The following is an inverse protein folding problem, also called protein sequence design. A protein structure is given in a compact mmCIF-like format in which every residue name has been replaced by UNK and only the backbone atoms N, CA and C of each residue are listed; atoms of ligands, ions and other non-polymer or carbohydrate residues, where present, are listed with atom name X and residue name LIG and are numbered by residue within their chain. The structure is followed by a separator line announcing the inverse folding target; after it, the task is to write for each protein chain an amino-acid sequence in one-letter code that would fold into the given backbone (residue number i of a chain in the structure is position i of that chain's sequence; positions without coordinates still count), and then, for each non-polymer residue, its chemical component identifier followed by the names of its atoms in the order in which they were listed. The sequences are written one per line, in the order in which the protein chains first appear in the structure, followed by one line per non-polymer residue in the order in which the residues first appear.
data_IF_075185795435
#
_entry.id   IF_075185795435
#
_cell.length_a   1.000
_cell.length_b   1.000
_cell.length_c   1.000
_cell.angle_alpha   90.00
_cell.angle_beta   90.00
_cell.angle_gamma   90.00
#
_symmetry.space_group_name_H-M   'P 1'
#
loop_
_entity.id
_entity.type
_entity.pdbx_description
1 polymer ?
#
# COMPACT_ATOMS: atom_id res chain seq x y z
N UNK A 1 -15.42 7.50 16.23
CA UNK A 1 -13.85 7.67 17.20
C UNK A 1 -13.74 6.59 17.65
N UNK A 2 -12.67 6.02 17.65
CA UNK A 2 -12.04 4.56 18.29
C UNK A 2 -11.23 5.58 19.90
N UNK A 3 -12.07 4.60 20.62
CA UNK A 3 -11.59 5.30 22.01
C UNK A 3 -10.07 4.84 22.26
N UNK A 4 -9.34 6.03 22.88
CA UNK A 4 -8.19 6.17 22.89
C UNK A 4 -7.95 5.74 24.52
N UNK A 5 -7.34 4.25 25.22
CA UNK A 5 -6.71 4.45 26.58
C UNK A 5 -5.89 5.14 27.18
N UNK A 6 -6.44 5.97 27.85
CA UNK A 6 -5.21 6.75 28.82
C UNK A 6 -4.37 5.92 29.23
N UNK A 7 -4.30 4.42 29.72
CA UNK A 7 -3.28 3.94 30.36
C UNK A 7 -1.88 3.25 29.32
N UNK A 8 -2.47 3.45 28.11
CA UNK A 8 -1.84 3.34 26.82
C UNK A 8 -1.06 4.54 26.43
N UNK A 9 -1.65 5.30 26.65
CA UNK A 9 -1.01 7.15 26.65
C UNK A 9 0.62 7.22 26.73
N UNK A 10 1.70 7.19 26.30
CA UNK A 10 3.25 7.56 26.40
C UNK A 10 3.15 8.58 25.82
N UNK A 11 4.16 9.93 27.06
CA UNK A 11 4.29 11.03 26.75
C UNK A 11 5.77 11.23 26.77
N UNK A 12 6.82 11.42 26.08
CA UNK A 12 8.28 11.91 26.17
C UNK A 12 8.74 13.12 25.98
N UNK A 13 9.01 13.84 26.43
CA UNK A 13 9.49 15.32 25.93
C UNK A 13 10.80 15.83 25.31
N UNK A 14 11.11 15.01 24.89
CA UNK A 14 12.71 15.06 23.99
C UNK A 14 12.51 15.99 22.95
N UNK A 15 13.15 17.42 23.20
CA UNK A 15 12.95 18.62 22.37
C UNK A 15 11.95 19.06 21.77
N UNK A 16 10.92 18.85 22.70
CA UNK A 16 9.92 19.60 22.44
C UNK A 16 9.27 18.43 21.59
N UNK A 17 9.12 17.67 21.24
CA UNK A 17 8.42 16.43 20.65
C UNK A 17 7.84 15.37 21.59
N UNK A 18 6.87 16.01 22.45
CA UNK A 18 5.67 14.71 22.72
C UNK A 18 5.55 13.74 21.99
N UNK A 19 5.75 12.18 22.22
CA UNK A 19 5.36 10.81 21.48
C UNK A 19 4.06 10.47 22.33
N UNK A 20 3.49 9.98 21.07
CA UNK A 20 2.04 9.08 21.18
C UNK A 20 2.35 7.72 21.16
N UNK A 21 1.78 6.72 21.99
CA UNK A 21 1.48 5.63 21.15
C UNK A 21 -0.01 4.89 21.45
N UNK A 22 -0.62 4.62 20.65
CA UNK A 22 -1.89 4.51 20.42
C UNK A 22 -2.17 2.86 19.90
N UNK A 23 -2.54 2.03 20.38
CA UNK A 23 -2.72 0.96 20.12
C UNK A 23 -4.68 0.55 20.39
N UNK A 24 -4.48 -0.61 18.95
CA UNK A 24 -5.84 -1.49 18.82
C UNK A 24 -6.60 -0.90 18.48
N UNK A 25 -6.65 0.20 17.54
CA UNK A 25 -7.31 1.28 16.44
C UNK A 25 -8.37 0.30 15.42
N UNK A 26 -9.43 0.38 15.48
CA UNK A 26 -10.30 -0.35 13.93
C UNK A 26 -11.07 0.83 13.83
N UNK A 27 -11.75 0.70 12.73
CA UNK A 27 -12.75 1.08 11.85
C UNK A 27 -13.18 0.54 10.70
N UNK A 28 -14.70 1.03 10.41
CA UNK A 28 -15.80 -0.03 9.29
C UNK A 28 -15.41 0.68 8.15
N UNK A 29 -15.37 0.43 7.11
CA UNK A 29 -15.09 1.07 5.98
C UNK A 29 -16.95 0.94 5.23
N UNK A 30 -16.94 1.89 4.35
CA UNK A 30 -18.37 1.69 3.58
C UNK A 30 -18.64 1.10 2.91
N UNK A 31 -18.09 0.31 2.32
CA UNK A 31 -18.01 -1.02 1.00
C UNK A 31 -18.47 -2.53 2.03
N UNK A 32 -18.15 -2.26 3.65
CA UNK A 32 -18.42 -3.27 4.39
C UNK A 32 -16.89 -3.79 4.73
N UNK A 33 -15.68 -3.43 4.38
CA UNK A 33 -14.36 -3.59 4.57
C UNK A 33 -13.94 -3.52 6.00
N UNK A 34 -13.19 -3.31 6.69
CA UNK A 34 -12.66 -3.08 7.53
C UNK A 34 -11.13 -2.24 7.67
N UNK A 35 -10.62 -1.69 8.58
CA UNK A 35 -9.36 -1.46 8.70
C UNK A 35 -8.72 -1.05 9.84
N UNK A 36 -7.89 -1.93 10.65
CA UNK A 36 -7.31 -2.36 11.92
C UNK A 36 -5.90 -1.71 11.87
N UNK A 37 -5.32 -1.04 13.44
CA UNK A 37 -4.19 -0.91 13.53
C UNK A 37 -3.72 -1.16 14.44
N UNK A 38 -2.69 -2.16 14.96
CA UNK A 38 -2.34 -2.87 16.30
C UNK A 38 -1.98 -1.84 16.73
N UNK A 39 -0.81 -0.83 16.43
CA UNK A 39 0.12 0.40 17.38
C UNK A 39 -0.18 1.28 16.44
N UNK A 40 0.49 3.18 16.69
CA UNK A 40 0.29 4.25 15.95
C UNK A 40 1.24 4.99 16.82
N UNK A 41 2.80 4.79 16.66
CA UNK A 41 3.52 5.81 17.01
C UNK A 41 4.00 6.91 16.38
N UNK A 42 3.52 8.20 17.00
CA UNK A 42 4.76 9.75 16.56
C UNK A 42 4.85 10.19 17.57
N UNK A 43 5.43 11.43 16.82
CA UNK A 43 6.21 12.62 17.49
C UNK A 43 5.32 13.88 17.06
N UNK A 44 4.99 14.33 18.23
CA UNK A 44 4.24 16.04 17.71
C UNK A 44 5.48 17.16 17.84
N UNK A 45 5.53 17.38 16.46
CA UNK A 45 6.78 18.25 16.45
C UNK A 45 5.84 19.66 17.03
N UNK A 46 6.31 19.84 18.02
CA UNK A 46 5.16 21.72 18.11
C UNK A 46 5.79 22.66 18.15
N UNK A 47 6.95 22.91 17.69
CA UNK A 47 7.51 24.16 17.40
C UNK A 47 6.86 24.21 15.86
N UNK A 48 7.14 23.30 14.93
CA UNK A 48 6.97 23.15 13.68
C UNK A 48 5.11 23.19 13.34
N UNK A 49 4.27 22.74 14.37
CA UNK A 49 2.78 23.03 14.21
C UNK A 49 2.46 24.08 14.75
N UNK A 50 3.20 25.00 15.80
CA UNK A 50 3.02 26.14 15.92
C UNK A 50 2.98 27.25 14.32
N UNK A 51 4.53 26.92 14.05
CA UNK A 51 4.86 27.73 12.97
C UNK A 51 4.05 27.58 11.89
N UNK A 52 3.21 26.71 11.19
CA UNK A 52 2.63 25.69 10.24
C UNK A 52 0.83 26.62 10.49
N UNK A 53 0.60 26.63 12.23
CA UNK A 53 -0.21 26.71 12.15
C UNK A 53 -1.33 25.40 12.04
N UNK A 54 -0.67 24.07 12.33
CA UNK A 54 -1.11 23.01 11.93
C UNK A 54 -0.24 21.92 12.48
N UNK A 55 -1.25 20.50 12.55
CA UNK A 55 -0.33 19.71 13.12
C UNK A 55 0.64 19.17 12.49
N UNK A 56 2.11 19.31 12.96
CA UNK A 56 2.85 18.19 12.25
C UNK A 56 3.56 16.81 12.84
N UNK A 57 3.62 16.24 12.54
CA UNK A 57 4.09 15.01 13.21
C UNK A 57 5.12 14.57 12.99
N UNK A 58 6.56 13.94 13.43
CA UNK A 58 7.47 12.92 13.37
C UNK A 58 7.07 11.64 13.26
N UNK A 59 8.25 10.95 12.86
CA UNK A 59 8.45 9.53 13.19
C UNK A 59 6.79 8.53 13.04
N UNK A 60 5.81 9.36 12.52
CA UNK A 60 4.22 8.87 12.45
C UNK A 60 4.49 7.39 11.59
N UNK A 61 4.12 5.91 12.56
CA UNK A 61 4.30 4.60 12.08
C UNK A 61 3.22 4.50 12.47
N UNK A 62 3.28 3.16 11.72
CA UNK A 62 1.54 2.68 11.77
C UNK A 62 2.18 0.97 11.76
N UNK A 63 1.94 0.05 12.96
CA UNK A 63 2.40 -0.84 13.38
C UNK A 63 0.99 -2.16 13.12
N UNK A 64 1.63 -3.06 11.92
CA UNK A 64 0.20 -3.65 11.52
C UNK A 64 -0.97 -3.05 11.37
N UNK A 65 -0.89 -2.23 10.82
CA UNK A 65 -2.21 -1.97 9.85
C UNK A 65 -2.49 -3.25 8.74
N UNK A 66 -4.08 -3.49 9.00
CA UNK A 66 -4.50 -4.39 8.13
C UNK A 66 -5.84 -3.43 7.58
N UNK A 67 -6.01 -3.01 6.01
CA UNK A 67 -7.14 -3.18 4.97
C UNK A 67 -7.47 -4.29 4.48
N UNK A 68 -8.99 -4.42 4.84
CA UNK A 68 -9.58 -5.30 4.12
C UNK A 68 -11.00 -4.67 2.80
N UNK A 69 -10.73 -4.36 1.63
CA UNK A 69 -11.59 -4.25 0.99
C UNK A 69 -12.66 -4.98 0.08
N UNK A 70 -13.80 -4.59 0.17
CA UNK A 70 -14.60 -5.60 -0.41
C UNK A 70 -14.98 -5.11 -1.91
N UNK A 71 -14.78 -3.72 -1.96
CA UNK A 71 -14.69 -3.40 -3.59
C UNK A 71 -13.97 -3.74 -4.13
N UNK A 72 -13.78 -3.58 -5.81
CA UNK A 72 -12.90 -4.05 -6.57
C UNK A 72 -11.48 -2.49 -6.68
N UNK A 73 -10.60 -2.30 -6.98
CA UNK A 73 -9.72 -1.20 -6.82
C UNK A 73 -10.38 -0.68 -8.55
N UNK A 74 -10.93 0.04 -8.50
CA UNK A 74 -11.18 0.81 -9.71
C UNK A 74 -10.39 2.04 -9.69
N UNK A 75 -9.67 2.49 -11.24
CA UNK A 75 -9.56 3.12 -11.20
C UNK A 75 -10.10 4.40 -12.02
N UNK A 76 -10.96 4.16 -12.79
CA UNK A 76 -11.60 4.61 -13.47
C UNK A 76 -13.21 5.57 -13.20
N UNK A 77 -13.57 4.78 -12.19
CA UNK A 77 -14.96 4.75 -12.30
C UNK A 77 -15.63 5.66 -11.13
N UNK A 78 -15.43 7.06 -11.54
CA UNK A 78 -16.29 8.24 -10.56
C UNK A 78 -16.02 8.47 -9.49
N UNK A 79 -14.62 7.51 -8.48
CA UNK A 79 -14.01 8.09 -7.53
C UNK A 79 -14.88 7.63 -6.43
N UNK A 80 -15.98 7.68 -6.25
CA UNK A 80 -16.39 7.42 -4.97
C UNK A 80 -16.76 6.52 -3.72
N UNK A 81 -15.69 5.55 -4.10
CA UNK A 81 -15.31 4.70 -3.29
C UNK A 81 -13.89 4.82 -2.44
N UNK A 82 -13.36 5.91 -2.90
CA UNK A 82 -12.08 6.32 -2.33
C UNK A 82 -12.90 7.93 -1.43
N UNK A 83 -13.50 8.53 -2.40
CA UNK A 83 -13.37 9.65 -1.83
C UNK A 83 -14.58 10.08 -0.39
N UNK A 84 -15.36 8.68 -0.66
CA UNK A 84 -16.31 8.37 0.07
C UNK A 84 -15.33 7.91 1.64
N UNK A 85 -14.62 7.46 1.61
CA UNK A 85 -13.46 7.13 2.89
C UNK A 85 -12.53 7.97 2.92
N UNK A 86 -12.75 8.82 4.40
CA UNK A 86 -11.40 9.32 4.31
C UNK A 86 -10.26 8.98 4.63
N UNK A 87 -10.19 7.92 4.62
CA UNK A 87 -8.79 7.02 4.94
C UNK A 87 -8.05 7.78 3.43
N UNK A 88 -8.29 7.32 2.18
CA UNK A 88 -7.40 8.28 1.20
C UNK A 88 -7.09 9.57 1.65
N UNK A 89 -7.67 10.46 2.26
CA UNK A 89 -7.81 11.80 2.51
C UNK A 89 -6.44 11.99 3.44
N UNK A 90 -6.54 10.88 4.66
CA UNK A 90 -6.22 11.17 5.91
C UNK A 90 -4.18 10.62 5.53
N UNK A 91 -4.40 9.41 4.41
CA UNK A 91 -2.78 9.09 4.14
C UNK A 91 -2.63 10.06 3.19
N UNK A 92 -2.86 10.79 2.02
CA UNK A 92 -2.51 11.48 1.20
C UNK A 92 -2.20 12.90 1.16
N UNK A 93 -3.08 13.58 2.35
CA UNK A 93 -3.18 15.00 2.41
C UNK A 93 -2.75 15.30 3.92
N UNK A 94 -3.50 14.55 5.03
CA UNK A 94 -3.31 14.90 6.13
C UNK A 94 -1.82 14.48 6.96
N UNK A 95 -1.03 13.36 6.16
CA UNK A 95 0.36 13.26 7.08
C UNK A 95 1.33 13.70 5.82
N UNK A 96 2.59 14.36 6.51
CA UNK A 96 3.52 14.97 5.77
C UNK A 96 4.14 13.51 5.34
N UNK A 97 4.28 12.69 6.56
CA UNK A 97 5.24 11.33 5.80
C UNK A 97 4.81 10.35 7.06
N UNK A 98 4.55 9.36 6.45
CA UNK A 98 4.64 8.11 7.55
C UNK A 98 5.19 6.72 7.12
N UNK A 99 5.43 5.74 8.10
CA UNK A 99 6.28 4.82 8.18
C UNK A 99 4.79 3.44 8.46
N UNK A 100 5.01 2.25 7.16
CA UNK A 100 3.95 1.30 7.45
C UNK A 100 5.25 0.22 7.73
N UNK A 101 4.75 -0.71 9.01
CA UNK A 101 5.78 -1.89 9.29
C UNK A 101 4.39 -3.08 9.44
N UNK A 102 5.15 -3.95 9.17
CA UNK A 102 4.03 -5.82 8.57
C UNK A 102 2.64 -5.18 8.65
N UNK A 103 2.62 -4.39 7.48
CA UNK A 103 0.83 -4.41 7.44
C UNK A 103 0.68 -5.18 6.23
N UNK A 104 -0.53 -5.23 5.90
CA UNK A 104 -0.97 -6.11 5.47
C UNK A 104 -2.64 -5.07 4.35
N UNK A 105 -2.35 -5.93 3.08
CA UNK A 105 -3.65 -5.62 2.08
C UNK A 105 -4.06 -6.07 1.40
N UNK A 106 -5.92 -6.27 1.74
CA UNK A 106 -6.32 -7.75 1.09
C UNK A 106 -7.49 -6.42 0.07
N UNK A 107 -7.62 -6.76 -0.96
CA UNK A 107 -8.44 -6.26 -1.87
C UNK A 107 -8.75 -7.28 -2.85
N UNK A 108 -9.78 -6.70 -3.63
CA UNK A 108 -10.45 -7.36 -5.14
C UNK A 108 -10.25 -6.70 -6.17
N UNK A 109 -8.97 -7.85 -7.08
CA UNK A 109 -8.54 -7.33 -8.41
C UNK A 109 -9.32 -6.96 -9.37
N UNK A 110 -8.87 -6.20 -10.46
CA UNK A 110 -9.63 -5.97 -11.96
C UNK A 110 -10.54 -7.19 -12.46
N UNK A 111 -9.88 -8.83 -12.28
CA UNK A 111 -10.09 -9.64 -12.51
C UNK A 111 -11.77 -10.27 -11.65
N UNK A 112 -11.49 -9.70 -10.44
CA UNK A 112 -12.75 -10.12 -9.15
C UNK A 112 -12.03 -11.25 -8.72
N UNK A 113 -10.63 -11.03 -8.76
CA UNK A 113 -10.33 -12.13 -7.51
C UNK A 113 -9.76 -11.46 -6.26
N UNK A 114 -9.35 -12.01 -5.15
CA UNK A 114 -8.68 -11.29 -3.72
C UNK A 114 -7.49 -11.55 -4.00
N UNK A 115 -7.07 -10.42 -3.62
CA UNK A 115 -5.85 -10.56 -3.40
C UNK A 115 -5.15 -9.94 -2.28
N UNK A 116 -3.70 -10.43 -1.75
CA UNK A 116 -3.34 -10.01 -0.86
C UNK A 116 -2.35 -9.55 -0.69
N UNK A 117 -1.46 -8.40 -0.05
CA UNK A 117 -0.37 -7.68 -0.13
C UNK A 117 -0.02 -7.34 1.19
N UNK A 118 1.15 -8.28 1.48
CA UNK A 118 2.08 -8.16 2.92
C UNK A 118 3.25 -6.67 2.17
N UNK A 119 3.22 -5.84 3.61
CA UNK A 119 4.09 -4.86 3.22
C UNK A 119 4.85 -4.67 4.79
N UNK A 120 6.24 -5.61 4.62
CA UNK A 120 7.03 -5.50 5.70
C UNK A 120 7.07 -4.20 5.80
N UNK A 121 7.58 -2.87 5.39
CA UNK A 121 7.94 -1.95 5.29
C UNK A 121 7.96 -1.04 4.06
N UNK A 122 7.28 0.17 4.12
CA UNK A 122 6.94 1.22 3.82
C UNK A 122 7.25 2.44 3.79
N UNK A 123 7.82 3.46 3.19
CA UNK A 123 8.25 5.01 3.55
C UNK A 123 7.39 5.36 2.80
N UNK A 124 6.37 6.65 3.22
CA UNK A 124 5.57 7.44 2.41
C UNK A 124 5.91 8.41 2.86
N UNK A 125 6.10 9.64 1.66
CA UNK A 125 6.34 10.85 1.79
C UNK A 125 5.12 11.75 0.68
N UNK A 126 4.60 12.50 1.98
CA UNK A 126 3.64 13.40 0.57
C UNK A 126 3.81 15.13 0.76
N UNK A 127 3.80 15.44 -0.51
CA UNK A 127 3.88 17.00 -1.17
C UNK A 127 2.35 17.00 -1.47
N UNK A 128 1.91 18.63 -1.95
CA UNK A 128 0.87 19.32 -1.98
C UNK A 128 0.18 18.32 -2.83
N UNK A 129 0.91 17.65 -4.18
CA UNK A 129 -0.04 16.63 -4.98
C UNK A 129 0.48 16.08 -5.48
N UNK A 130 1.64 15.93 -5.24
CA UNK A 130 3.50 14.52 -5.45
C UNK A 130 3.11 13.71 -4.08
N UNK A 131 3.58 12.77 -4.09
CA UNK A 131 3.52 11.51 -3.46
C UNK A 131 4.76 10.57 -3.92
N UNK A 132 5.72 10.26 -2.71
CA UNK A 132 6.45 9.26 -3.17
C UNK A 132 6.65 8.18 -1.80
N UNK A 133 6.90 7.12 -2.41
CA UNK A 133 6.98 5.90 -1.17
C UNK A 133 8.25 5.11 -1.72
N UNK A 134 9.18 4.45 -1.00
CA UNK A 134 9.80 3.10 -0.86
C UNK A 134 9.66 2.60 -0.05
N UNK A 135 10.16 1.29 -0.30
CA UNK A 135 9.65 0.26 0.40
C UNK A 135 10.14 -1.30 -0.25
N UNK A 136 9.37 -2.26 0.91
CA UNK A 136 9.30 -3.46 0.22
C UNK A 136 7.93 -3.86 0.43
N UNK A 137 7.93 -5.12 -0.76
CA UNK A 137 5.93 -5.42 -0.96
C UNK A 137 6.54 -7.03 -0.82
N UNK A 138 5.05 -7.72 -0.20
CA UNK A 138 5.53 -9.28 -0.84
C UNK A 138 3.87 -9.71 -1.60
N UNK A 139 4.19 -9.97 -2.07
CA UNK A 139 2.99 -10.45 -3.28
C UNK A 139 2.00 -11.67 -2.81
N UNK A 140 1.81 -11.70 -1.15
CA UNK A 140 1.56 -13.10 -0.98
C UNK A 140 -0.29 -13.34 -1.36
N UNK A 141 0.29 -14.14 -2.28
CA UNK A 141 -0.57 -14.97 -2.95
C UNK A 141 -1.18 -16.22 -2.47
N UNK A 142 -2.73 -16.37 -2.36
CA UNK A 142 -3.30 -17.54 -1.29
C UNK A 142 -2.89 -18.76 -1.40
N UNK A 143 -1.61 -18.60 -2.03
CA UNK A 143 -0.65 -20.11 -2.11
C UNK A 143 0.73 -20.20 -1.51
N UNK A 144 0.87 -18.95 -0.76
CA UNK A 144 2.04 -19.34 0.05
C UNK A 144 3.24 -18.78 -1.15
N UNK A 145 3.14 -17.38 -1.66
CA UNK A 145 4.09 -16.51 -2.30
C UNK A 145 5.23 -16.01 -1.60
N UNK A 146 6.57 -16.74 -1.96
CA UNK A 146 7.84 -16.68 -1.29
C UNK A 146 8.78 -15.07 -1.76
N UNK A 147 7.77 -14.13 -2.56
CA UNK A 147 8.73 -13.03 -3.09
C UNK A 147 8.78 -11.88 -2.21
N UNK A 148 10.13 -11.15 -1.92
CA UNK A 148 9.80 -9.99 -1.78
C UNK A 148 10.29 -8.83 -2.89
N UNK A 149 9.61 -7.85 -3.15
CA UNK A 149 9.44 -7.20 -4.57
C UNK A 149 9.80 -5.42 -3.48
N UNK A 150 11.20 -5.01 -4.16
CA UNK A 150 11.34 -3.80 -3.87
C UNK A 150 10.75 -2.61 -4.39
N UNK A 151 9.78 -1.62 -3.99
CA UNK A 151 9.40 -0.66 -4.82
C UNK A 151 9.68 0.82 -4.67
N UNK A 152 9.47 1.40 -5.74
CA UNK A 152 9.63 3.16 -5.53
C UNK A 152 8.46 3.59 -6.10
N UNK A 153 7.99 4.55 -5.54
CA UNK A 153 7.01 5.56 -6.41
C UNK A 153 7.04 6.87 -6.53
N UNK A 154 6.76 7.49 -7.34
CA UNK A 154 6.67 8.84 -7.16
C UNK A 154 5.34 9.67 -8.63
N UNK A 155 4.61 9.49 -7.67
CA UNK A 155 2.83 9.66 -7.98
C UNK A 155 2.60 10.86 -7.71
N UNK A 156 1.48 11.45 -8.68
CA UNK A 156 0.90 12.57 -8.60
C UNK A 156 -1.00 12.12 -8.30
N UNK A 157 -1.38 13.10 -7.28
CA UNK A 157 -2.86 12.97 -7.14
C UNK A 157 -3.77 13.91 -8.33
N UNK A 158 -4.81 14.08 -8.63
CA UNK A 158 -5.85 14.60 -9.30
C UNK A 158 -6.90 13.99 -7.96
N UNK A 159 -7.32 15.18 -7.47
CA UNK A 159 -8.58 15.32 -6.20
C UNK A 159 -8.77 13.98 -5.32
N UNK A 160 -7.31 13.72 -5.12
CA UNK A 160 -6.84 12.40 -3.83
C UNK A 160 -7.08 11.32 -4.46
N UNK A 161 -7.14 11.02 -6.11
CA UNK A 161 -6.72 9.95 -6.93
C UNK A 161 -5.43 9.82 -7.21
N UNK A 162 -4.99 8.84 -7.10
CA UNK A 162 -3.27 9.04 -7.73
C UNK A 162 -3.52 8.67 -9.21
N UNK A 163 -3.13 9.64 -9.79
CA UNK A 163 -3.68 9.36 -11.36
C UNK A 163 -2.52 9.10 -12.33
N UNK A 164 -1.23 9.56 -11.97
CA UNK A 164 -0.16 9.39 -12.73
C UNK A 164 1.34 9.48 -12.19
N UNK A 165 2.12 9.45 -12.85
CA UNK A 165 3.46 8.86 -12.49
C UNK A 165 4.21 7.96 -12.54
N UNK A 166 5.15 7.31 -12.07
CA UNK A 166 6.08 6.29 -12.52
C UNK A 166 6.32 5.08 -10.86
N UNK A 167 5.80 4.48 -11.56
CA UNK A 167 6.68 2.58 -10.48
C UNK A 167 8.08 2.15 -10.85
N UNK A 168 8.80 1.65 -10.03
CA UNK A 168 9.78 0.81 -10.15
C UNK A 168 9.66 -0.31 -9.63
N UNK A 169 10.05 -1.06 -9.99
CA UNK A 169 9.85 -2.19 -9.68
C UNK A 169 10.78 -3.53 -9.88
N UNK A 170 11.59 -3.71 -8.56
CA UNK A 170 12.62 -4.89 -8.29
C UNK A 170 12.26 -6.30 -7.92
N UNK A 171 12.29 -7.48 -8.26
CA UNK A 171 11.62 -9.03 -7.60
C UNK A 171 12.42 -10.02 -7.65
N UNK A 172 13.22 -10.60 -6.70
CA UNK A 172 13.62 -12.04 -6.81
C UNK A 172 12.70 -12.83 -6.86
N UNK A 173 12.26 -13.90 -7.65
CA UNK A 173 11.51 -14.99 -7.58
C UNK A 173 9.96 -14.97 -7.03
N UNK A 174 9.15 -14.34 -7.86
CA UNK A 174 8.06 -13.57 -7.72
C UNK A 174 6.72 -14.52 -8.52
N UNK A 175 5.87 -15.15 -7.95
CA UNK A 175 4.88 -15.13 -8.71
C UNK A 175 3.90 -14.86 -8.68
N UNK A 176 3.59 -14.50 -10.54
CA UNK A 176 2.89 -13.35 -10.73
C UNK A 176 1.51 -13.76 -11.62
N UNK A 177 1.63 -15.26 -11.82
CA UNK A 177 0.19 -15.68 -11.77
C UNK A 177 -1.48 -14.98 -11.60
N UNK A 178 -1.53 -15.09 -10.27
CA UNK A 178 -2.81 -13.80 -9.44
C UNK A 178 -2.67 -12.55 -10.05
N UNK A 179 -1.97 -12.19 -10.67
CA UNK A 179 -1.72 -10.94 -10.93
C UNK A 179 -1.97 -10.40 -12.77
N UNK A 180 -2.04 -12.03 -13.20
CA UNK A 180 -2.11 -11.91 -14.96
C UNK A 180 -3.60 -11.89 -15.24
N UNK A 181 -3.98 -11.21 -16.33
CA UNK A 181 -5.42 -10.99 -16.72
C UNK A 181 -6.38 -12.51 -16.76
N UNK A 182 -7.76 -12.25 -16.29
CA UNK A 182 -8.40 -13.55 -16.44
C UNK A 182 -7.96 -14.70 -17.31
N UNK A 183 -7.68 -14.23 -18.05
CA UNK A 183 -7.87 -14.91 -19.62
C UNK A 183 -6.48 -16.33 -19.06
N UNK A 184 -5.39 -15.44 -18.65
CA UNK A 184 -4.15 -16.23 -18.08
C UNK A 184 -4.73 -16.79 -16.93
N UNK A 185 -5.51 -16.88 -16.20
CA UNK A 185 -5.65 -17.39 -15.22
C UNK A 185 -6.34 -18.63 -15.17
N UNK A 186 -7.65 -18.28 -16.16
CA UNK A 186 -8.37 -19.77 -16.36
C UNK A 186 -7.51 -20.72 -17.05
N UNK A 187 -6.63 -20.42 -18.13
CA UNK A 187 -5.52 -21.32 -18.84
C UNK A 187 -5.02 -22.31 -17.64
N UNK A 188 -5.75 -23.43 -17.63
CA UNK A 188 -5.68 -24.84 -16.92
C UNK A 188 -4.35 -25.36 -17.04
N UNK A 189 -3.78 -25.03 -18.29
CA UNK A 189 -2.29 -25.71 -18.28
C UNK A 189 -1.29 -24.82 -17.60
N UNK A 190 -1.56 -23.44 -17.17
CA UNK A 190 -0.34 -22.91 -16.52
C UNK A 190 -0.57 -23.15 -15.18
N UNK A 191 0.21 -23.41 -14.62
CA UNK A 191 0.46 -24.06 -13.44
C UNK A 191 1.22 -22.51 -12.64
N UNK A 192 2.04 -21.98 -12.88
CA UNK A 192 3.49 -21.25 -12.35
C UNK A 192 4.15 -20.55 -13.34
N UNK A 193 4.13 -19.32 -12.72
CA UNK A 193 4.58 -17.92 -13.29
C UNK A 193 5.10 -17.12 -12.25
N UNK A 194 6.88 -17.70 -12.02
CA UNK A 194 7.58 -17.15 -11.16
C UNK A 194 8.90 -16.68 -12.24
N UNK A 195 8.95 -15.53 -11.63
CA UNK A 195 10.12 -14.35 -12.17
C UNK A 195 10.77 -14.15 -11.14
N UNK A 196 12.12 -13.68 -11.56
CA UNK A 196 12.98 -12.26 -11.07
C UNK A 196 12.94 -11.11 -12.17
N UNK A 197 12.39 -9.93 -11.99
CA UNK A 197 11.63 -8.96 -12.57
C UNK A 197 12.77 -7.43 -12.27
N UNK A 198 12.53 -6.50 -12.93
CA UNK A 198 13.02 -5.12 -12.71
C UNK A 198 12.27 -4.67 -14.24
N UNK A 199 11.35 -3.73 -13.47
CA UNK A 199 10.90 -2.64 -14.61
C UNK A 199 10.51 -1.06 -14.01
N UNK A 200 9.87 -0.50 -14.61
CA UNK A 200 9.06 0.48 -14.19
C UNK A 200 7.85 0.53 -15.46
N UNK A 201 6.76 1.30 -14.79
CA UNK A 201 5.58 1.42 -14.76
C UNK A 201 5.02 2.77 -14.99
N UNK A 202 4.88 3.08 -16.06
CA UNK A 202 4.00 4.78 -15.76
C UNK A 202 2.54 4.19 -15.61
N UNK A 203 1.85 5.40 -15.03
CA UNK A 203 0.78 5.57 -14.89
C UNK A 203 0.20 6.84 -15.60
N UNK A 204 -0.82 7.05 -16.45
CA UNK A 204 -1.29 8.21 -16.91
C UNK A 204 -2.94 8.02 -16.95
N UNK A 205 -3.90 9.19 -16.07
CA UNK A 205 -5.09 8.95 -15.80
C UNK A 205 -5.87 7.75 -15.40
N UNK A 206 -4.81 7.19 -14.13
CA UNK A 206 -5.27 6.51 -13.35
C UNK A 206 -5.12 4.68 -13.57
N UNK A 207 -4.67 4.71 -14.72
CA UNK A 207 -4.41 3.30 -15.97
C UNK A 207 -2.66 3.07 -16.12
N UNK A 208 -2.23 2.15 -16.11
CA UNK A 208 -0.88 1.95 -16.60
C UNK A 208 -1.06 2.01 -18.05
N UNK A 209 -0.33 3.07 -18.11
CA UNK A 209 0.38 3.71 -19.95
C UNK A 209 1.08 2.87 -20.28
N UNK A 210 2.38 2.31 -19.90
CA UNK A 210 3.06 2.30 -20.07
C UNK A 210 4.13 1.48 -19.28
N UNK A 211 5.20 0.45 -19.60
CA UNK A 211 6.05 -0.16 -19.09
C UNK A 211 6.92 -0.75 -19.63
N UNK A 212 8.36 -1.07 -18.89
CA UNK A 212 9.44 -2.02 -19.51
C UNK A 212 9.33 -2.86 -18.38
N UNK A 213 9.39 -3.67 -18.16
CA UNK A 213 9.61 -4.74 -17.45
C UNK A 213 11.05 -5.81 -18.29
N UNK A 214 11.73 -6.03 -16.91
CA UNK A 214 12.35 -7.11 -17.55
C UNK A 214 12.53 -8.08 -16.85
N UNK A 215 12.35 -9.46 -17.40
CA UNK A 215 12.58 -10.98 -16.86
C UNK A 215 13.88 -11.13 -16.95
N UNK A 216 14.69 -11.57 -15.35
CA UNK A 216 16.02 -11.60 -15.27
C UNK A 216 15.94 -13.24 -15.34
N UNK A 217 15.24 -14.11 -14.19
CA UNK A 217 15.62 -15.13 -13.98
C UNK A 217 14.12 -15.83 -14.35
N UNK A 218 13.48 -17.26 -14.26
CA UNK A 218 12.61 -17.58 -14.31
C UNK A 218 11.76 -18.10 -15.57
N UNK A 219 10.20 -19.18 -15.43
CA UNK A 219 9.56 -19.56 -16.38
C UNK A 219 8.37 -19.31 -16.07
N UNK A 220 7.71 -20.06 -16.70
CA UNK A 220 6.30 -20.75 -16.57
C UNK A 220 6.29 -22.35 -16.78
N UNK A 221 5.70 -22.47 -15.88
CA UNK A 221 5.09 -24.33 -16.07
C UNK A 221 3.76 -24.35 -16.16
N UNK A 222 3.92 -25.67 -17.29
CA UNK A 222 2.63 -25.75 -18.51
C UNK A 222 2.42 -26.80 -17.51
N UNK A 223 1.32 -27.61 -17.77
CA UNK A 223 0.63 -28.65 -17.31
C UNK A 223 0.92 -29.81 -18.28
N UNK A 224 1.51 -30.90 -18.19
CA UNK A 224 2.15 -31.99 -18.92
C UNK A 224 3.91 -31.87 -19.94
N UNK A 225 4.37 -30.52 -19.22
CA UNK A 225 5.52 -30.56 -19.60
C UNK A 225 5.98 -31.76 -18.65
N UNK A 226 6.76 -33.11 -19.28
CA UNK A 226 7.77 -33.86 -18.57
C UNK A 226 9.28 -32.94 -18.83
N UNK A 227 9.58 -32.64 -18.15
CA UNK A 227 11.08 -32.34 -17.71
C UNK A 227 11.74 -32.13 -16.30
#
# INVERSE_FOLDING_TARGET
GSPVNPSQLTAGWDNFCPTLDVRDVSAGLKDGGQLSVKRVTLALDVWQSLLHMRWQFRDLTFWQLKIHTNSPIQTNDGGDSLKTDHIGDLFLRQFDHFILRDSHLSFVTISGQRAELAVPQLTWLNGKDRHRAEGQVNLSSLTGQHGIMQVRMDLRDDNGLLNSGRVWLQADDVDVKPWLGKWMQDNVALQRARFSLEGWLTLTDGDIAAGDVWLKQGGAAWKGDNQ
#
